data_IF_057342331928
#
_entry.id   IF_057342331928
#
_cell.length_a   1.000
_cell.length_b   1.000
_cell.length_c   1.000
_cell.angle_alpha   90.00
_cell.angle_beta   90.00
_cell.angle_gamma   90.00
#
_symmetry.space_group_name_H-M   'P 1'
#
loop_
_entity.id
_entity.type
_entity.pdbx_description
1 polymer ?
#
# COMPACT_ATOMS: atom_id res chain seq x y z
N UNK A 1 19.97 16.45 13.40
CA UNK A 1 19.44 14.40 12.89
C UNK A 1 18.59 14.47 14.18
N UNK A 2 17.41 14.36 13.89
CA UNK A 2 16.47 13.90 14.90
C UNK A 2 16.43 12.63 14.59
N UNK A 3 16.69 11.56 15.49
CA UNK A 3 16.53 9.92 15.37
C UNK A 3 15.11 9.97 15.27
N UNK A 4 14.09 9.37 14.65
CA UNK A 4 13.06 8.78 14.64
C UNK A 4 12.85 7.65 15.32
N UNK A 5 12.30 8.24 16.98
CA UNK A 5 11.92 7.43 17.74
C UNK A 5 10.35 6.42 17.42
N UNK A 6 10.14 5.19 18.03
CA UNK A 6 9.19 4.64 18.16
C UNK A 6 8.04 5.47 18.37
N UNK A 7 7.23 5.50 18.03
CA UNK A 7 5.65 6.26 18.04
C UNK A 7 4.80 5.19 18.37
N UNK A 8 4.22 5.19 19.51
CA UNK A 8 2.78 4.35 19.81
C UNK A 8 1.43 5.05 18.95
N UNK A 9 1.28 4.60 17.69
CA UNK A 9 0.11 4.62 17.18
C UNK A 9 -0.64 3.28 16.40
N UNK A 10 -1.72 3.05 17.08
CA UNK A 10 -2.03 1.93 16.77
C UNK A 10 -3.42 2.04 14.96
N UNK A 11 -3.03 1.15 13.74
CA UNK A 11 -3.60 1.40 12.96
C UNK A 11 -4.70 0.68 13.19
N UNK A 12 -5.98 1.50 13.76
CA UNK A 12 -7.03 1.10 13.27
C UNK A 12 -7.71 0.54 12.31
N UNK A 13 -8.00 -0.61 11.46
CA UNK A 13 -8.73 -1.11 10.63
C UNK A 13 -10.11 -1.17 11.42
N UNK A 14 -11.34 -0.63 11.63
CA UNK A 14 -12.09 -1.13 12.00
C UNK A 14 -13.13 -2.52 10.54
N UNK A 15 -13.26 -3.85 11.27
CA UNK A 15 -13.41 -4.36 10.56
C UNK A 15 -15.27 -4.51 10.47
N UNK A 16 -15.91 -3.98 10.30
CA UNK A 16 -17.26 -3.97 10.20
C UNK A 16 -17.81 -5.06 9.22
N UNK A 17 -18.26 -6.16 9.80
CA UNK A 17 -19.49 -7.39 9.62
C UNK A 17 -20.65 -6.57 9.45
N UNK A 18 -20.74 -6.49 7.85
CA UNK A 18 -22.16 -6.73 7.53
C UNK A 18 -22.99 -8.22 7.07
N UNK A 19 -23.26 -8.75 7.87
CA UNK A 19 -24.36 -10.00 7.15
C UNK A 19 -25.90 -9.31 7.26
N UNK A 20 -26.65 -9.29 6.18
CA UNK A 20 -27.71 -9.40 5.91
C UNK A 20 -28.10 -10.10 4.87
N UNK A 21 -28.58 -11.11 4.50
CA UNK A 21 -29.60 -12.07 3.40
C UNK A 21 -30.72 -10.91 3.21
N UNK A 22 -31.22 -11.10 2.08
CA UNK A 22 -32.98 -11.09 1.75
C UNK A 22 -33.12 -11.27 0.25
N UNK A 23 -33.66 -12.08 0.16
CA UNK A 23 -34.26 -12.80 -1.67
C UNK A 23 -34.92 -12.23 -2.03
N UNK A 24 -34.74 -12.94 -3.66
CA UNK A 24 -35.63 -13.25 -4.26
C UNK A 24 -36.12 -12.04 -5.85
N UNK A 25 -36.91 -13.10 -6.41
CA UNK A 25 -36.17 -14.33 -7.33
C UNK A 25 -36.30 -13.78 -8.93
N UNK A 26 -35.88 -14.34 -9.92
CA UNK A 26 -35.88 -14.95 -10.86
C UNK A 26 -36.66 -13.97 -12.14
N UNK A 27 -35.73 -14.03 -13.05
CA UNK A 27 -36.45 -14.23 -14.29
C UNK A 27 -34.77 -14.79 -15.34
N UNK A 28 -35.38 -15.90 -16.27
CA UNK A 28 -34.37 -16.46 -17.59
C UNK A 28 -35.06 -15.48 -18.55
N UNK A 29 -33.59 -15.84 -19.47
CA UNK A 29 -34.28 -15.48 -21.03
C UNK A 29 -32.66 -16.16 -21.45
N UNK A 30 -32.79 -17.13 -21.92
CA UNK A 30 -32.00 -18.02 -22.77
C UNK A 30 -31.19 -17.45 -24.40
N UNK A 31 -30.34 -17.72 -24.22
CA UNK A 31 -29.68 -17.57 -25.67
C UNK A 31 -28.07 -17.93 -26.19
N UNK A 32 -27.75 -19.23 -26.39
CA UNK A 32 -26.71 -19.25 -27.32
C UNK A 32 -25.64 -18.94 -27.18
N UNK A 33 -24.13 -19.94 -27.02
CA UNK A 33 -22.96 -20.08 -27.98
C UNK A 33 -21.95 -19.08 -27.45
N UNK A 34 -21.56 -18.88 -26.28
CA UNK A 34 -19.97 -18.78 -25.75
C UNK A 34 -19.27 -20.01 -25.29
N UNK A 35 -17.92 -20.26 -25.59
CA UNK A 35 -17.10 -20.98 -25.27
C UNK A 35 -17.39 -20.73 -23.69
N UNK A 36 -17.31 -22.11 -22.89
CA UNK A 36 -17.02 -22.36 -21.24
C UNK A 36 -15.73 -20.79 -20.52
N UNK A 37 -16.34 -19.79 -20.11
CA UNK A 37 -16.03 -19.20 -19.26
C UNK A 37 -15.18 -20.21 -18.41
N UNK A 38 -13.96 -20.29 -18.09
CA UNK A 38 -13.26 -20.96 -17.26
C UNK A 38 -13.73 -20.20 -15.99
N UNK A 39 -14.22 -20.51 -15.30
CA UNK A 39 -14.64 -20.22 -13.95
C UNK A 39 -13.06 -19.54 -13.43
N UNK A 40 -13.47 -18.55 -13.04
CA UNK A 40 -12.06 -18.13 -12.23
C UNK A 40 -12.66 -18.48 -10.92
N UNK A 41 -11.79 -18.88 -10.43
CA UNK A 41 -11.37 -19.48 -8.79
C UNK A 41 -11.88 -17.89 -8.53
N UNK A 42 -12.56 -17.96 -7.31
CA UNK A 42 -12.57 -16.57 -6.30
C UNK A 42 -11.15 -16.46 -5.63
N UNK A 43 -10.70 -15.64 -6.17
CA UNK A 43 -8.99 -14.85 -5.83
C UNK A 43 -9.43 -14.45 -4.50
N UNK A 44 -8.97 -15.62 -3.59
CA UNK A 44 -8.86 -16.01 -1.89
C UNK A 44 -8.14 -14.65 -0.90
N UNK A 45 -7.91 -13.79 -1.34
CA UNK A 45 -7.16 -12.62 -0.68
C UNK A 45 -8.58 -11.27 -0.43
N UNK A 46 -7.79 -10.85 0.81
CA UNK A 46 -9.17 -9.68 1.40
C UNK A 46 -9.78 -8.98 0.61
N UNK A 47 -8.32 -8.23 -0.30
CA UNK A 47 -8.90 -7.27 -1.32
C UNK A 47 -8.95 -7.80 -2.52
N UNK A 48 -8.45 -8.99 -2.99
CA UNK A 48 -8.95 -9.62 -4.31
C UNK A 48 -7.45 -9.24 -5.86
N UNK A 49 -6.64 -8.76 -5.33
CA UNK A 49 -5.34 -8.67 -5.94
C UNK A 49 -4.49 -9.86 -5.82
N UNK A 50 -4.16 -10.76 -5.70
CA UNK A 50 -3.30 -11.98 -5.40
C UNK A 50 -4.18 -12.96 -5.06
N UNK A 51 -3.68 -14.28 -6.06
CA UNK A 51 -3.96 -15.46 -5.21
C UNK A 51 -2.99 -16.18 -4.57
N UNK A 52 -3.59 -16.02 -2.77
CA UNK A 52 -2.21 -16.50 -2.09
C UNK A 52 -1.94 -17.79 -2.28
N UNK A 53 -2.36 -18.96 -2.88
CA UNK A 53 -2.13 -20.38 -3.06
C UNK A 53 -1.09 -20.36 -4.69
N UNK A 54 -0.97 -19.22 -4.91
CA UNK A 54 0.09 -19.31 -6.18
C UNK A 54 1.59 -18.62 -5.47
N UNK A 55 1.70 -18.23 -4.50
CA UNK A 55 2.63 -17.73 -3.56
C UNK A 55 3.71 -18.75 -2.78
N UNK A 56 4.93 -18.58 -2.47
CA UNK A 56 5.56 -19.42 -1.91
C UNK A 56 5.44 -18.86 -0.66
N UNK A 57 5.87 -19.00 1.32
CA UNK A 57 5.75 -18.36 1.87
C UNK A 57 7.00 -17.54 2.35
N UNK A 58 8.18 -17.87 1.28
CA UNK A 58 9.52 -17.28 0.88
C UNK A 58 8.97 -15.81 0.69
N UNK A 59 8.14 -15.27 0.03
CA UNK A 59 7.96 -14.06 -0.10
C UNK A 59 8.20 -13.02 1.23
N UNK A 60 7.56 -13.05 2.35
CA UNK A 60 7.92 -12.62 3.51
C UNK A 60 9.69 -12.65 3.88
N UNK A 61 10.43 -12.89 3.22
CA UNK A 61 11.53 -12.48 3.18
C UNK A 61 12.24 -11.41 2.85
N UNK A 62 11.11 -10.65 1.70
CA UNK A 62 11.13 -9.39 1.42
C UNK A 62 10.56 -8.66 2.47
N UNK A 63 9.73 -8.58 3.57
CA UNK A 63 8.96 -7.72 3.86
C UNK A 63 10.18 -6.64 4.81
N UNK A 64 9.92 -5.32 4.80
CA UNK A 64 10.28 -4.47 5.79
C UNK A 64 9.67 -4.48 7.01
N UNK A 65 10.84 -3.87 7.92
CA UNK A 65 10.76 -3.69 9.45
C UNK A 65 9.28 -3.47 9.80
N UNK A 66 9.12 -2.32 8.89
CA UNK A 66 7.57 -2.01 9.28
C UNK A 66 6.26 -2.71 9.43
N UNK A 67 6.55 -3.24 7.98
CA UNK A 67 5.46 -4.78 7.76
C UNK A 67 5.51 -5.76 8.28
N UNK A 68 7.18 -5.90 8.68
CA UNK A 68 6.86 -7.04 10.02
C UNK A 68 6.75 -7.17 11.91
N UNK A 69 6.71 -5.61 11.74
CA UNK A 69 6.71 -4.87 12.91
C UNK A 69 4.48 -5.11 13.05
N UNK A 70 4.02 -4.60 12.25
CA UNK A 70 2.78 -4.37 12.27
C UNK A 70 1.96 -5.88 12.25
N UNK A 71 2.60 -6.94 11.58
CA UNK A 71 2.09 -8.14 10.84
C UNK A 71 2.35 -8.87 12.63
N UNK A 72 2.69 -8.95 13.61
CA UNK A 72 3.41 -9.08 14.50
C UNK A 72 2.70 -8.06 15.83
N UNK A 73 1.96 -6.94 15.66
CA UNK A 73 1.30 -6.07 16.57
C UNK A 73 -0.12 -6.09 16.84
N UNK A 74 -0.85 -6.46 15.14
CA UNK A 74 -1.92 -6.84 14.94
C UNK A 74 -2.42 -7.72 14.57
N UNK A 75 -2.14 -9.15 14.61
CA UNK A 75 -3.44 -10.45 14.22
C UNK A 75 -4.30 -10.92 14.85
N UNK A 76 -5.59 -10.83 14.25
CA UNK A 76 -6.65 -11.07 14.71
C UNK A 76 -6.50 -12.51 15.71
N UNK A 77 -7.39 -13.34 16.56
CA UNK A 77 -6.97 -14.75 17.14
C UNK A 77 -6.93 -15.89 15.58
N UNK A 78 -7.54 -16.09 14.81
CA UNK A 78 -7.24 -16.76 13.80
C UNK A 78 -6.28 -16.12 12.28
N UNK A 79 -5.84 -15.58 12.35
CA UNK A 79 -4.40 -14.82 11.81
C UNK A 79 -3.26 -14.83 12.49
N UNK A 80 -3.26 -14.62 13.73
CA UNK A 80 -2.09 -15.52 14.95
C UNK A 80 -2.03 -16.95 14.87
N UNK A 81 -3.50 -17.78 14.89
CA UNK A 81 -2.58 -19.01 14.82
C UNK A 81 -2.18 -19.77 13.51
N UNK A 82 -2.63 -19.06 12.21
CA UNK A 82 -2.33 -19.39 11.22
C UNK A 82 -0.56 -18.88 10.68
N UNK A 83 -0.62 -17.67 11.25
CA UNK A 83 0.94 -16.89 11.44
C UNK A 83 2.13 -18.14 12.12
N UNK A 84 1.83 -18.51 13.90
CA UNK A 84 2.27 -19.67 14.47
C UNK A 84 2.67 -20.53 13.42
N UNK A 85 1.63 -21.55 12.74
CA UNK A 85 1.85 -22.12 12.34
C UNK A 85 2.94 -22.24 11.15
N UNK A 86 2.80 -21.41 10.29
CA UNK A 86 3.53 -20.46 9.26
C UNK A 86 5.18 -20.65 9.54
N UNK A 87 4.87 -20.13 11.14
CA UNK A 87 6.58 -19.07 11.37
C UNK A 87 7.35 -19.91 11.79
N UNK A 88 6.63 -21.41 12.45
CA UNK A 88 7.25 -22.77 13.02
C UNK A 88 7.73 -23.83 11.87
N UNK A 89 6.80 -23.95 10.77
CA UNK A 89 6.73 -24.87 9.81
C UNK A 89 8.49 -24.16 8.50
N UNK A 90 8.76 -22.37 8.44
CA UNK A 90 9.30 -21.84 8.07
C UNK A 90 10.46 -21.27 8.98
N UNK A 91 11.51 -21.84 9.64
CA UNK A 91 12.26 -21.62 10.20
C UNK A 91 13.21 -20.03 9.92
N UNK A 92 13.49 -20.22 8.25
CA UNK A 92 14.17 -19.16 7.99
C UNK A 92 13.76 -18.08 8.02
N UNK A 93 12.22 -18.05 7.75
CA UNK A 93 11.35 -16.48 7.39
C UNK A 93 11.06 -16.19 9.60
N UNK A 94 11.03 -16.87 10.11
CA UNK A 94 11.12 -16.68 11.87
C UNK A 94 12.48 -16.07 11.90
N UNK A 95 13.42 -16.84 11.73
CA UNK A 95 14.88 -16.17 11.39
C UNK A 95 15.02 -14.53 11.52
N UNK A 96 14.41 -14.61 10.05
CA UNK A 96 14.50 -13.46 9.13
C UNK A 96 13.98 -12.29 10.16
N UNK A 97 13.25 -12.65 10.32
CA UNK A 97 11.51 -11.42 11.29
C UNK A 97 12.55 -10.87 12.43
N UNK A 98 13.35 -12.17 12.81
CA UNK A 98 14.14 -12.05 14.49
C UNK A 98 14.97 -11.19 13.68
N UNK A 99 15.71 -10.91 12.55
CA UNK A 99 17.21 -10.07 12.49
C UNK A 99 16.18 -9.05 11.92
N UNK A 100 15.44 -8.81 11.04
CA UNK A 100 15.11 -7.63 10.48
C UNK A 100 14.07 -6.83 11.75
N UNK A 101 13.65 -7.28 12.22
CA UNK A 101 13.03 -6.41 13.73
C UNK A 101 12.84 -7.04 14.75
N UNK A 102 14.18 -6.94 15.49
CA UNK A 102 14.92 -7.31 16.56
C UNK A 102 13.95 -6.93 18.00
N UNK A 103 13.48 -5.94 17.48
CA UNK A 103 12.19 -5.82 19.27
C UNK A 103 11.11 -6.54 18.98
N UNK A 104 11.00 -7.47 18.47
CA UNK A 104 10.05 -8.36 17.89
C UNK A 104 10.08 -9.76 17.87
N UNK A 105 11.67 -9.35 17.99
CA UNK A 105 12.39 -11.37 18.31
C UNK A 105 11.41 -12.33 19.03
N UNK A 106 11.34 -11.98 20.45
CA UNK A 106 10.97 -12.92 21.74
C UNK A 106 9.12 -13.04 21.21
N UNK A 107 8.81 -12.00 20.34
CA UNK A 107 7.26 -12.38 19.90
C UNK A 107 7.21 -13.41 18.83
N UNK A 108 7.92 -13.24 17.88
CA UNK A 108 8.55 -14.83 16.93
C UNK A 108 8.71 -15.49 17.45
N UNK A 109 9.48 -15.92 18.54
CA UNK A 109 10.05 -17.48 19.65
C UNK A 109 8.63 -17.68 19.82
N UNK A 110 7.59 -16.77 20.70
CA UNK A 110 6.79 -17.19 21.06
C UNK A 110 5.66 -17.57 20.42
N UNK A 111 5.18 -17.18 19.69
CA UNK A 111 4.48 -17.42 18.57
C UNK A 111 4.57 -18.94 17.61
N UNK A 112 6.02 -18.88 17.21
CA UNK A 112 6.35 -20.75 16.56
C UNK A 112 6.02 -21.14 17.90
N UNK A 113 6.18 -21.06 19.03
CA UNK A 113 6.03 -21.85 20.39
C UNK A 113 4.67 -22.50 20.72
N UNK A 114 4.06 -21.57 20.45
CA UNK A 114 2.59 -21.86 20.22
C UNK A 114 1.70 -22.69 19.33
N UNK A 115 2.74 -22.57 18.13
CA UNK A 115 1.98 -23.98 16.84
C UNK A 115 1.56 -25.11 17.67
N UNK A 116 1.05 -26.06 17.04
CA UNK A 116 0.19 -27.37 17.35
C UNK A 116 1.69 -28.26 16.88
N UNK A 117 1.95 -29.30 17.25
CA UNK A 117 3.12 -30.26 16.95
C UNK A 117 1.99 -31.55 15.87
N UNK A 118 3.36 -32.14 14.90
CA UNK A 118 2.34 -33.20 14.05
C UNK A 118 1.16 -32.81 12.80
N UNK A 119 1.47 -31.36 12.53
CA UNK A 119 0.55 -31.10 11.57
C UNK A 119 1.35 -31.63 10.15
N UNK A 120 0.48 -32.17 9.57
CA UNK A 120 0.62 -32.75 8.04
C UNK A 120 0.57 -31.73 7.07
N UNK A 121 1.61 -31.34 6.13
CA UNK A 121 2.32 -30.74 4.92
C UNK A 121 1.10 -29.72 4.48
N UNK A 122 0.16 -30.22 4.13
CA UNK A 122 -1.18 -29.92 3.82
C UNK A 122 -1.81 -28.68 4.85
N UNK A 123 -2.30 -29.05 6.22
CA UNK A 123 -2.46 -28.10 7.64
C UNK A 123 -1.35 -27.34 7.40
N UNK A 124 -0.20 -27.03 7.31
CA UNK A 124 0.98 -26.08 7.14
C UNK A 124 0.58 -25.27 5.83
N UNK A 125 0.19 -25.72 5.10
CA UNK A 125 0.00 -25.00 3.83
C UNK A 125 -0.74 -23.77 3.44
N UNK A 126 -2.31 -24.69 4.09
CA UNK A 126 -3.25 -24.09 4.54
C UNK A 126 -3.27 -22.49 5.26
N UNK A 127 -2.29 -22.94 6.50
CA UNK A 127 -1.71 -21.83 7.12
C UNK A 127 -0.90 -20.87 7.02
N UNK A 128 0.01 -21.25 5.80
CA UNK A 128 0.56 -20.35 5.01
C UNK A 128 -0.12 -19.56 4.04
N UNK A 129 -0.71 -20.18 3.45
CA UNK A 129 -1.96 -19.37 2.58
C UNK A 129 -3.16 -18.14 3.04
N UNK A 130 -3.08 -18.86 4.41
CA UNK A 130 -4.16 -18.14 4.87
C UNK A 130 -3.53 -16.63 5.47
N UNK A 131 -2.41 -17.00 5.99
CA UNK A 131 -1.51 -15.75 6.07
C UNK A 131 -1.03 -14.57 5.05
N UNK A 132 -1.42 -15.22 4.49
CA UNK A 132 -0.29 -14.41 2.81
C UNK A 132 -1.58 -13.54 2.50
N UNK A 133 -2.82 -14.64 2.28
CA UNK A 133 -4.30 -13.93 2.54
C UNK A 133 -4.15 -12.59 3.31
N UNK A 134 -4.58 -12.77 4.63
CA UNK A 134 -4.33 -11.82 5.21
C UNK A 134 -3.74 -10.49 5.70
N UNK A 135 -2.51 -10.62 5.09
CA UNK A 135 -1.73 -9.54 4.71
C UNK A 135 -1.24 -9.19 3.34
N UNK A 136 -2.07 -9.24 2.39
CA UNK A 136 -2.30 -8.90 0.93
C UNK A 136 -1.84 -7.51 0.54
N UNK A 137 -1.74 -7.07 1.37
CA UNK A 137 -1.59 -5.86 1.01
C UNK A 137 -0.06 -5.28 1.18
N UNK A 138 0.41 -6.14 2.31
CA UNK A 138 1.96 -6.11 2.06
C UNK A 138 2.40 -6.84 0.96
N UNK A 139 1.84 -8.28 1.16
CA UNK A 139 2.39 -9.55 0.22
C UNK A 139 2.86 -8.80 -1.19
N UNK A 140 1.41 -8.20 -1.80
CA UNK A 140 1.76 -7.65 -2.47
C UNK A 140 2.61 -6.48 -3.36
N UNK A 141 3.69 -6.26 -2.37
CA UNK A 141 4.63 -5.14 -2.61
C UNK A 141 5.89 -6.32 -2.75
N UNK A 142 5.87 -7.64 -2.81
CA UNK A 142 7.01 -8.45 -2.91
C UNK A 142 7.22 -8.71 -4.43
N UNK A 143 6.21 -8.41 -5.24
CA UNK A 143 5.83 -8.81 -6.40
C UNK A 143 5.65 -7.76 -7.32
N UNK A 144 6.27 -6.14 -7.22
CA UNK A 144 5.91 -5.12 -8.23
C UNK A 144 5.08 -5.08 -9.40
N UNK A 145 5.29 -5.96 -10.26
CA UNK A 145 4.91 -6.25 -11.39
C UNK A 145 3.18 -6.97 -11.09
N UNK A 146 3.04 -7.78 -10.21
CA UNK A 146 1.71 -8.41 -10.03
C UNK A 146 0.74 -7.48 -9.50
N UNK A 147 1.54 -6.46 -8.75
CA UNK A 147 1.08 -4.99 -8.16
C UNK A 147 0.39 -4.08 -8.95
N UNK A 148 1.14 -3.97 -10.08
CA UNK A 148 1.01 -3.02 -11.35
C UNK A 148 -0.54 -3.04 -11.76
N UNK A 149 -0.03 -4.78 -12.07
CA UNK A 149 -1.26 -5.19 -13.00
C UNK A 149 -2.57 -5.37 -12.36
N UNK A 150 -2.64 -5.67 -10.82
CA UNK A 150 -3.75 -6.27 -10.03
C UNK A 150 -4.38 -5.15 -9.40
N UNK A 151 -3.34 -4.26 -9.07
CA UNK A 151 -4.23 -3.24 -8.16
C UNK A 151 -5.04 -2.11 -9.33
N UNK A 152 -6.05 -1.99 -8.89
CA UNK A 152 -7.23 -1.18 -9.84
C UNK A 152 -6.84 0.19 -9.13
N UNK A 153 -6.53 0.78 -8.45
CA UNK A 153 -5.76 2.10 -8.05
C UNK A 153 -4.84 2.08 -8.92
N UNK A 154 -4.01 1.25 -9.52
CA UNK A 154 -2.57 1.57 -10.24
C UNK A 154 -3.21 1.32 -11.93
N UNK A 155 -3.66 0.33 -12.06
CA UNK A 155 -3.86 0.18 -13.75
C UNK A 155 -5.02 0.90 -14.39
N UNK A 156 -6.06 1.36 -13.73
CA UNK A 156 -7.10 1.80 -13.74
C UNK A 156 -6.98 2.88 -13.76
N UNK A 157 -5.90 4.17 -13.15
CA UNK A 157 -5.81 5.66 -13.24
C UNK A 157 -5.49 6.09 -14.28
N UNK A 158 -6.18 7.11 -14.60
CA UNK A 158 -5.76 7.96 -15.45
C UNK A 158 -4.93 9.14 -14.94
N UNK A 159 -3.87 9.94 -15.58
CA UNK A 159 -2.67 10.64 -15.58
C UNK A 159 -3.22 11.64 -14.79
N UNK A 160 -4.13 12.33 -16.15
CA UNK A 160 -4.69 13.74 -16.59
C UNK A 160 -5.12 13.94 -15.33
N UNK A 161 -5.66 13.61 -14.10
CA UNK A 161 -6.26 13.77 -13.19
C UNK A 161 -5.29 14.29 -11.91
N UNK A 162 -3.90 14.05 -12.49
CA UNK A 162 -2.89 14.55 -11.11
C UNK A 162 -2.64 15.95 -11.72
N UNK A 163 -2.79 16.10 -13.13
CA UNK A 163 -2.50 17.61 -13.79
C UNK A 163 -3.37 18.52 -13.43
N UNK A 164 -4.74 18.25 -13.64
CA UNK A 164 -6.12 18.91 -13.27
C UNK A 164 -5.74 19.50 -12.05
N UNK A 165 -5.30 19.07 -10.85
CA UNK A 165 -4.99 19.44 -9.68
C UNK A 165 -4.38 20.68 -9.08
N UNK A 166 -2.99 20.59 -9.76
CA UNK A 166 -1.53 22.18 -9.87
C UNK A 166 -0.87 21.55 -10.98
N UNK A 167 -0.38 22.71 -11.52
CA UNK A 167 0.70 22.55 -12.59
C UNK A 167 1.77 22.26 -11.97
N UNK A 168 2.61 21.07 -12.09
CA UNK A 168 3.85 20.69 -12.47
C UNK A 168 5.12 20.72 -12.83
N UNK A 169 4.72 21.53 -14.30
CA UNK A 169 5.71 22.60 -15.09
C UNK A 169 6.87 23.18 -14.57
N UNK A 170 8.06 22.77 -14.54
CA UNK A 170 9.33 23.20 -13.75
C UNK A 170 9.79 23.29 -12.59
N UNK A 171 8.58 22.73 -11.97
CA UNK A 171 8.54 21.80 -10.28
C UNK A 171 9.50 20.78 -9.94
N UNK A 172 10.25 21.33 -8.43
CA UNK A 172 10.59 19.64 -7.69
C UNK A 172 9.72 19.28 -7.41
N UNK A 173 9.16 18.05 -7.44
CA UNK A 173 8.01 17.23 -6.99
C UNK A 173 8.29 16.19 -6.15
N UNK A 174 8.34 16.07 -4.75
CA UNK A 174 7.95 14.46 -4.15
C UNK A 174 7.00 13.74 -4.24
N UNK A 175 6.92 12.62 -4.02
CA UNK A 175 6.35 11.25 -4.34
C UNK A 175 6.28 10.32 -3.75
N UNK A 176 5.49 10.50 -2.41
CA UNK A 176 5.59 9.91 -0.79
C UNK A 176 4.73 8.22 -0.83
N UNK A 177 5.22 7.16 -0.14
CA UNK A 177 5.10 6.32 -0.63
C UNK A 177 4.47 5.66 -1.81
N UNK A 178 5.27 5.89 -2.88
CA UNK A 178 5.66 5.78 -4.08
C UNK A 178 4.75 4.67 -4.77
N UNK A 179 5.04 3.44 -4.48
CA UNK A 179 4.75 2.33 -4.71
C UNK A 179 5.47 1.91 -5.83
N UNK A 180 4.85 1.75 -6.64
CA UNK A 180 5.30 1.21 -7.88
C UNK A 180 5.65 2.37 -8.90
N UNK A 181 5.35 3.52 -8.75
CA UNK A 181 5.73 4.52 -8.57
C UNK A 181 4.66 5.63 -9.55
N UNK A 182 3.37 4.97 -9.83
CA UNK A 182 2.00 5.13 -10.31
C UNK A 182 2.09 7.28 -10.60
N UNK A 183 2.54 7.69 -9.43
CA UNK A 183 2.28 9.09 -9.29
C UNK A 183 3.69 10.15 -9.66
N UNK A 184 4.43 9.39 -9.17
CA UNK A 184 6.12 9.80 -9.70
C UNK A 184 6.52 9.93 -11.39
N UNK A 185 5.87 8.58 -11.65
CA UNK A 185 6.26 8.70 -13.22
C UNK A 185 5.21 9.49 -14.05
N UNK A 186 3.89 10.02 -13.53
CA UNK A 186 3.31 11.12 -14.41
C UNK A 186 3.94 11.93 -14.29
N UNK A 187 4.04 12.33 -12.67
CA UNK A 187 5.12 13.84 -12.57
C UNK A 187 6.12 14.01 -13.26
N UNK A 188 6.82 12.99 -13.43
CA UNK A 188 8.34 13.20 -14.32
C UNK A 188 8.02 13.54 -15.63
N UNK A 189 7.41 13.42 -16.14
CA UNK A 189 6.57 14.31 -17.66
C UNK A 189 6.38 15.36 -17.81
N UNK A 190 6.10 16.35 -16.69
CA UNK A 190 6.10 17.84 -16.63
C UNK A 190 7.00 18.28 -15.99
N UNK A 191 7.07 17.69 -14.52
CA UNK A 191 7.92 18.38 -13.31
C UNK A 191 9.77 18.62 -14.10
N UNK A 192 10.54 19.38 -13.71
CA UNK A 192 11.69 19.43 -13.56
C UNK A 192 12.70 18.35 -13.58
N UNK A 193 12.16 18.04 -11.98
CA UNK A 193 13.10 17.14 -11.29
C UNK A 193 11.94 16.57 -10.32
N UNK A 194 11.59 14.99 -10.41
CA UNK A 194 10.64 14.31 -9.47
C UNK A 194 12.02 13.41 -8.40
N UNK A 195 11.47 13.58 -7.06
CA UNK A 195 11.81 12.28 -6.40
C UNK A 195 10.85 11.40 -5.84
N UNK A 196 11.03 9.95 -5.81
CA UNK A 196 9.86 9.03 -5.36
C UNK A 196 10.76 8.61 -3.86
N UNK A 197 9.86 8.44 -3.32
CA UNK A 197 10.49 8.18 -1.59
C UNK A 197 9.43 6.70 -1.24
N UNK A 198 9.82 5.50 -0.80
CA UNK A 198 9.26 4.52 -1.04
C UNK A 198 10.42 3.92 0.01
N UNK A 199 9.35 3.41 1.39
CA UNK A 199 10.23 2.58 2.25
C UNK A 199 10.53 0.88 2.36
N UNK A 200 9.76 0.25 0.93
CA UNK A 200 9.57 -0.90 1.02
C UNK A 200 11.17 -1.18 -0.87
N UNK A 201 11.76 -1.85 -0.36
CA UNK A 201 13.26 -1.94 -0.83
C UNK A 201 13.10 -2.65 -2.67
N UNK A 202 11.88 -3.79 -2.48
CA UNK A 202 11.26 -4.07 -3.84
C UNK A 202 10.88 -3.21 -4.70
N UNK A 203 10.36 -2.29 -4.30
CA UNK A 203 9.49 -0.97 -4.99
C UNK A 203 10.46 -0.23 -5.35
N UNK A 204 11.18 0.18 -4.79
CA UNK A 204 12.24 0.80 -5.14
C UNK A 204 12.94 0.48 -6.37
N UNK A 205 13.68 -0.75 -5.69
CA UNK A 205 14.33 -1.44 -7.30
C UNK A 205 13.37 -1.39 -8.55
N UNK A 206 12.57 -2.02 -8.24
CA UNK A 206 10.89 -2.13 -9.48
C UNK A 206 11.27 -0.31 -10.25
N UNK A 207 11.13 0.60 -9.74
CA UNK A 207 11.41 2.16 -10.18
C UNK A 207 12.94 2.31 -10.35
N UNK A 208 13.82 1.85 -10.04
CA UNK A 208 15.21 2.13 -10.84
C UNK A 208 15.17 1.70 -12.20
N UNK A 209 14.55 0.15 -12.20
CA UNK A 209 14.52 -0.60 -13.82
C UNK A 209 14.02 0.11 -14.35
N UNK A 210 12.85 0.18 -13.83
CA UNK A 210 11.38 1.37 -15.06
C UNK A 210 12.16 2.40 -15.36
N UNK A 211 12.96 3.55 -14.89
CA UNK A 211 13.63 4.72 -14.96
C UNK A 211 14.84 4.28 -15.67
N UNK A 212 15.64 3.26 -15.90
CA UNK A 212 16.48 2.85 -16.36
C UNK A 212 16.20 2.35 -18.27
N UNK A 213 15.07 1.75 -17.93
CA UNK A 213 14.46 1.50 -18.77
C UNK A 213 13.68 2.07 -19.91
N UNK A 214 13.27 3.31 -19.32
CA UNK A 214 12.38 4.22 -20.15
C UNK A 214 13.19 4.96 -20.41
N UNK A 215 14.28 5.30 -19.83
CA UNK A 215 15.57 6.31 -20.15
C UNK A 215 15.14 7.45 -19.69
N UNK A 216 14.38 7.72 -18.61
CA UNK A 216 13.95 8.58 -17.63
C UNK A 216 15.03 9.70 -16.66
N UNK A 217 15.10 10.74 -17.00
CA UNK A 217 17.03 11.18 -16.08
C UNK A 217 16.22 12.38 -15.33
N UNK A 218 15.07 12.94 -15.49
CA UNK A 218 14.32 13.90 -14.16
C UNK A 218 14.19 13.21 -13.11
N UNK A 219 14.46 12.01 -12.36
CA UNK A 219 13.63 11.12 -11.77
C UNK A 219 14.64 10.56 -11.11
N UNK A 220 14.49 10.49 -9.55
CA UNK A 220 15.28 9.57 -8.41
C UNK A 220 14.01 8.99 -7.32
N UNK A 221 14.90 7.47 -6.96
CA UNK A 221 14.11 7.10 -5.88
C UNK A 221 15.07 7.19 -4.40
N UNK A 222 14.69 7.27 -3.58
CA UNK A 222 15.22 6.95 -2.58
C UNK A 222 14.16 6.24 -1.17
N UNK A 223 14.74 5.88 -0.18
CA UNK A 223 13.87 5.41 0.71
C UNK A 223 13.18 6.76 1.98
N UNK A 224 12.58 6.66 2.75
CA UNK A 224 11.54 7.13 3.89
C UNK A 224 10.44 6.63 3.72
N UNK A 225 10.09 7.20 5.53
CA UNK A 225 8.63 7.25 5.48
C UNK A 225 7.42 8.41 5.91
N UNK A 226 6.45 8.00 5.51
CA UNK A 226 5.47 9.85 5.37
C UNK A 226 5.96 10.68 6.51
N UNK A 227 5.95 9.67 7.87
CA UNK A 227 6.43 10.71 9.14
C UNK A 227 7.89 11.14 9.35
N UNK A 228 9.13 10.68 8.73
CA UNK A 228 10.07 10.67 8.60
C UNK A 228 10.79 11.20 7.40
N UNK A 229 10.83 11.74 6.76
CA UNK A 229 11.63 11.85 5.03
C UNK A 229 13.13 12.69 5.10
N UNK A 230 14.04 12.00 4.57
CA UNK A 230 15.46 12.43 4.68
C UNK A 230 15.67 13.60 3.97
N UNK A 231 14.64 14.54 3.90
CA UNK A 231 14.86 15.76 3.18
C UNK A 231 15.03 17.41 4.08
N UNK A 232 15.79 18.42 3.42
CA UNK A 232 15.89 19.73 4.41
C UNK A 232 14.78 20.21 4.46
N UNK A 233 14.10 21.34 5.24
CA UNK A 233 12.79 21.56 5.22
C UNK A 233 12.81 22.78 3.31
N UNK A 234 11.36 23.06 3.05
CA UNK A 234 11.43 23.84 2.19
C UNK A 234 11.85 23.26 0.92
N UNK A 235 12.24 21.70 0.68
CA UNK A 235 12.86 21.54 -0.41
C UNK A 235 11.85 21.34 -1.50
N UNK A 236 11.12 21.05 -1.36
CA UNK A 236 9.87 20.53 -2.70
C UNK A 236 8.84 21.85 -3.15
N UNK A 237 8.47 22.05 -4.52
CA UNK A 237 7.13 23.12 -4.88
C UNK A 237 5.97 22.35 -4.63
N UNK A 238 6.02 20.77 -4.87
CA UNK A 238 4.61 20.30 -4.78
C UNK A 238 4.96 18.76 -3.76
N UNK A 239 4.60 18.13 -2.78
CA UNK A 239 4.70 16.89 -2.15
C UNK A 239 3.49 16.23 -2.43
N UNK A 240 3.23 14.93 -2.72
CA UNK A 240 2.14 14.28 -3.32
C UNK A 240 2.29 13.04 -2.79
N UNK A 241 1.07 12.10 -1.97
CA UNK A 241 0.88 10.92 -2.09
C UNK A 241 -0.68 10.12 -2.30
N UNK A 242 -0.65 8.84 -2.48
CA UNK A 242 -2.14 8.31 -2.64
C UNK A 242 -2.08 6.76 -1.61
N UNK A 243 -2.77 7.12 -0.83
CA UNK A 243 -3.30 6.24 -0.10
C UNK A 243 -2.23 5.73 1.66
N UNK A 244 -1.44 6.90 1.76
CA UNK A 244 -0.56 6.63 2.38
C UNK A 244 -0.42 7.79 3.99
N UNK A 245 -1.16 8.65 4.01
CA UNK A 245 -1.78 9.94 5.21
C UNK A 245 -2.80 9.34 6.10
N UNK A 246 -3.08 9.26 7.10
CA UNK A 246 -3.62 8.69 7.94
C UNK A 246 -3.57 7.57 8.93
N UNK A 247 -2.50 6.94 8.93
CA UNK A 247 -1.91 6.30 10.18
C UNK A 247 -1.08 6.96 11.43
N UNK A 248 -0.83 8.07 11.11
CA UNK A 248 -0.17 8.90 12.26
C UNK A 248 -0.18 10.13 11.64
N UNK A 249 -1.64 11.02 11.12
CA UNK A 249 -1.58 11.70 10.54
C UNK A 249 -1.06 13.00 10.84
N UNK A 250 -0.76 13.54 12.04
CA UNK A 250 -0.60 14.62 12.34
C UNK A 250 0.71 14.78 12.38
N UNK A 251 1.79 13.74 12.52
CA UNK A 251 3.17 13.35 12.60
C UNK A 251 3.43 13.56 10.45
N UNK A 252 2.69 12.67 10.41
CA UNK A 252 2.52 12.68 8.27
C UNK A 252 1.93 14.27 7.73
N UNK A 253 1.53 15.12 8.00
CA UNK A 253 0.76 16.15 7.68
C UNK A 253 2.00 17.17 8.22
N UNK A 254 2.76 17.55 9.15
CA UNK A 254 3.40 18.04 9.77
C UNK A 254 5.06 17.92 9.11
N UNK A 255 5.38 16.69 9.09
CA UNK A 255 6.51 16.09 8.25
C UNK A 255 6.22 16.50 6.44
N UNK A 256 5.32 15.91 5.94
CA UNK A 256 4.98 17.24 5.00
C UNK A 256 5.04 18.25 4.82
N UNK A 257 4.38 18.86 5.83
CA UNK A 257 4.39 20.66 5.36
C UNK A 257 6.05 21.02 5.87
N UNK A 258 6.47 20.30 6.40
CA UNK A 258 7.94 20.90 6.96
C UNK A 258 8.99 20.74 5.45
N UNK A 259 8.75 19.71 4.66
CA UNK A 259 9.48 20.24 3.29
C UNK A 259 8.88 20.60 2.24
N UNK A 260 7.66 21.24 2.53
CA UNK A 260 7.35 21.27 1.30
C UNK A 260 7.71 23.17 1.03
N UNK A 261 8.11 24.04 0.20
CA UNK A 261 8.60 25.18 0.28
C UNK A 261 7.20 25.95 1.16
N UNK A 262 7.11 27.08 1.73
CA UNK A 262 5.89 28.33 1.67
C UNK A 262 5.62 28.29 0.20
N UNK A 263 4.14 28.35 0.37
CA UNK A 263 3.25 28.62 -1.32
C UNK A 263 3.00 27.43 -1.72
N UNK A 264 4.24 26.52 -1.33
CA UNK A 264 4.00 24.82 -2.22
C UNK A 264 2.68 24.24 -1.82
N UNK A 265 2.47 22.98 -2.85
CA UNK A 265 1.45 22.61 -2.55
C UNK A 265 1.88 21.03 -1.91
N UNK A 266 0.69 20.54 -1.38
CA UNK A 266 0.35 18.93 -0.68
C UNK A 266 -0.81 18.71 -1.58
N UNK A 267 -0.67 17.05 -1.97
CA UNK A 267 -1.83 16.95 -2.24
C UNK A 267 -1.83 15.21 -2.00
N UNK A 268 -3.03 14.17 -2.08
CA UNK A 268 -3.52 13.38 -1.53
C UNK A 268 -4.55 12.54 -3.16
N UNK A 269 -3.76 12.14 -3.67
CA UNK A 269 -4.33 11.35 -5.04
C UNK A 269 -4.43 10.17 -4.90
N UNK A 270 -5.53 9.58 -4.40
CA UNK A 270 -5.48 7.85 -4.60
C UNK A 270 -5.71 7.89 -5.98
N UNK A 271 -6.00 6.62 -6.62
CA UNK A 271 -6.48 5.70 -7.35
C UNK A 271 -7.52 5.83 -8.02
N UNK A 272 -8.06 5.44 -8.99
CA UNK A 272 -9.11 4.52 -9.06
C UNK A 272 -9.55 3.08 -8.84
N UNK A 273 -10.62 3.23 -7.90
CA UNK A 273 -11.18 1.44 -7.40
C UNK A 273 -12.25 1.21 -7.82
N UNK A 274 -12.31 -0.16 -8.29
CA UNK A 274 -13.63 -0.75 -8.01
C UNK A 274 -14.37 -0.64 -6.67
N UNK A 275 -13.70 -0.65 -5.30
CA UNK A 275 -14.29 -0.53 -4.36
C UNK A 275 -14.98 1.46 -4.20
N UNK A 276 -15.70 1.64 -3.56
CA UNK A 276 -15.86 3.37 -3.00
C UNK A 276 -14.95 3.58 -2.62
N UNK A 277 -14.61 4.79 -2.80
CA UNK A 277 -13.63 5.64 -1.75
C UNK A 277 -14.11 5.88 -0.51
N UNK A 278 -13.61 5.92 0.06
CA UNK A 278 -13.87 6.56 1.18
C UNK A 278 -13.14 8.31 1.18
N UNK A 279 -14.41 8.94 1.11
CA UNK A 279 -14.17 10.66 1.63
C UNK A 279 -13.00 10.68 3.25
N UNK A 280 -12.20 11.27 3.37
CA UNK A 280 -10.94 11.89 4.09
C UNK A 280 -11.42 12.72 5.32
N UNK A 281 -12.42 12.73 6.16
CA UNK A 281 -13.06 13.97 6.84
C UNK A 281 -11.70 14.74 7.81
N UNK A 282 -10.67 14.04 7.93
CA UNK A 282 -9.46 14.24 8.36
C UNK A 282 -8.79 15.50 7.69
N UNK A 283 -8.49 15.02 6.37
CA UNK A 283 -7.94 16.14 5.87
C UNK A 283 -8.77 17.41 5.63
N UNK A 284 -9.86 17.14 5.62
CA UNK A 284 -10.67 18.56 5.23
C UNK A 284 -10.79 19.13 6.34
N UNK A 285 -10.64 18.77 7.43
CA UNK A 285 -10.85 19.61 9.01
C UNK A 285 -8.98 20.41 8.80
N UNK A 286 -8.43 19.58 8.56
CA UNK A 286 -7.06 20.12 8.33
C UNK A 286 -6.77 21.42 7.37
N UNK A 287 -7.77 21.34 6.94
CA UNK A 287 -7.91 22.50 5.55
C UNK A 287 -7.17 22.63 4.63
N UNK A 288 -7.87 20.94 3.65
CA UNK A 288 -7.49 20.45 2.81
C UNK A 288 -8.94 20.86 1.73
N UNK A 289 -8.66 21.37 0.62
CA UNK A 289 -9.97 21.60 -0.31
C UNK A 289 -9.82 20.44 -1.04
N UNK A 290 -11.31 19.58 -1.14
CA UNK A 290 -11.56 18.35 -1.44
C UNK A 290 -12.36 18.69 -3.35
N UNK A 291 -11.50 17.36 -4.10
CA UNK A 291 -11.95 17.77 -5.39
C UNK A 291 -12.24 16.50 -6.05
N UNK A 292 -13.79 16.54 -6.34
CA UNK A 292 -13.81 15.19 -6.55
C UNK A 292 -14.15 14.97 -8.10
N UNK A 293 -14.18 13.16 -8.68
CA UNK A 293 -14.42 13.41 -10.15
C UNK A 293 -15.18 11.82 -9.73
N UNK A 294 -15.60 11.42 -11.32
CA UNK A 294 -16.16 10.31 -11.49
C UNK A 294 -14.76 9.74 -11.66
N UNK A 295 -14.73 8.14 -10.87
CA UNK A 295 -13.49 7.40 -11.28
C UNK A 295 -13.69 6.61 -12.51
N UNK A 296 -12.93 6.20 -13.41
CA UNK A 296 -12.74 4.97 -14.38
C UNK A 296 -14.03 3.83 -14.43
N UNK A 297 -13.86 3.52 -13.06
CA UNK A 297 -14.98 2.24 -12.36
C UNK A 297 -16.69 2.56 -12.18
N UNK A 298 -16.92 4.19 -12.25
CA UNK A 298 -18.11 4.87 -12.37
C UNK A 298 -17.95 5.47 -10.71
N UNK A 299 -17.26 5.12 -9.93
CA UNK A 299 -17.27 5.41 -8.19
C UNK A 299 -16.98 7.04 -8.36
N UNK A 300 -17.13 7.44 -7.23
CA UNK A 300 -17.05 8.78 -6.78
C UNK A 300 -15.56 8.72 -5.85
N UNK A 301 -14.51 9.31 -6.82
CA UNK A 301 -13.25 9.51 -6.41
C UNK A 301 -13.22 10.83 -5.79
N UNK A 302 -12.25 10.89 -4.35
CA UNK A 302 -11.98 11.85 -4.07
C UNK A 302 -10.33 12.37 -4.04
N UNK A 303 -10.05 13.71 -4.43
CA UNK A 303 -8.75 13.97 -3.93
C UNK A 303 -8.21 15.17 -3.28
N UNK A 304 -7.44 15.63 -2.73
CA UNK A 304 -7.55 16.90 -1.68
C UNK A 304 -6.62 17.48 -1.91
N UNK A 305 -6.37 19.04 -1.78
CA UNK A 305 -4.93 19.67 -2.19
C UNK A 305 -5.04 20.56 -0.93
N UNK A 306 -3.81 21.15 -0.20
CA UNK A 306 -3.23 22.27 0.30
C UNK A 306 -2.44 23.00 0.14
N UNK A 307 -2.56 23.98 -0.25
CA UNK A 307 -1.36 25.40 -0.04
C UNK A 307 -0.65 25.44 1.35
N UNK A 308 0.76 25.11 1.33
CA UNK A 308 1.61 25.62 2.66
C UNK A 308 1.46 27.20 2.59
N UNK A 309 1.08 27.22 3.96
CA UNK A 309 1.11 28.56 4.34
C UNK A 309 2.45 29.00 5.55
N UNK A 310 3.32 29.04 5.60
CA UNK A 310 4.45 29.44 6.65
C UNK A 310 4.75 30.57 6.57
#
# INVERSE_FOLDING_TARGET
MRLCGPGKGAMTMEKKNNGTNDGNPETQKTNAGGKPAQEEKPMTGILGWMNPEEYSFDCMLRMERFQIRWILENPDAEAEEALAIALKANPKVAWYFTQKCPEKAERVRMLAAKAPEGLSAEQVRAAEVRTLGNYEDFVIYTTPEVMTEKCDFIYGWNKERLFEIVDLDGKTVLDVGSGTGRLAFAAAERAAFTVASEPVDSLREFMRDEIARKGITNMRVCDGLCHCLPFPDNSFDVVMSGHVVGDRFREEVDELTRITKPGGWLLDVPGDQHRKTRRKDELIADGWEELAYTGTFGETTYRYRKQVRK
#
